data_IF_059689749827
#
_entry.id   IF_059689749827
#
_cell.length_a   1.000
_cell.length_b   1.000
_cell.length_c   1.000
_cell.angle_alpha   90.00
_cell.angle_beta   90.00
_cell.angle_gamma   90.00
#
_symmetry.space_group_name_H-M   'P 1'
#
loop_
_entity.id
_entity.type
_entity.pdbx_description
1 polymer ?
#
# COMPACT_ATOMS: atom_id res chain seq x y z
N UNK A 1 -25.53 44.48 12.93
CA UNK A 1 -24.63 43.89 14.09
C UNK A 1 -25.16 42.89 14.27
N UNK A 2 -25.31 41.66 13.90
CA UNK A 2 -24.28 40.91 13.32
C UNK A 2 -22.79 40.10 14.14
N UNK A 3 -23.48 39.72 15.07
CA UNK A 3 -22.44 39.27 15.96
C UNK A 3 -22.76 37.43 16.36
N UNK A 4 -22.10 36.15 16.51
CA UNK A 4 -22.16 35.06 17.30
C UNK A 4 -23.20 33.98 16.46
N UNK A 5 -22.51 33.39 15.42
CA UNK A 5 -22.53 31.64 15.39
C UNK A 5 -21.59 31.44 14.79
N UNK A 6 -20.30 31.33 14.65
CA UNK A 6 -19.13 30.90 14.31
C UNK A 6 -18.80 29.18 14.24
N UNK A 7 -19.39 28.72 14.94
CA UNK A 7 -19.37 27.13 15.54
C UNK A 7 -19.69 25.69 15.17
N UNK A 8 -20.70 26.05 14.34
CA UNK A 8 -21.59 24.57 13.89
C UNK A 8 -21.04 24.47 12.46
N UNK A 9 -20.81 24.94 11.33
CA UNK A 9 -20.09 24.44 10.38
C UNK A 9 -18.74 24.52 10.41
N UNK A 10 -18.28 24.74 11.12
CA UNK A 10 -16.74 24.32 11.51
C UNK A 10 -16.72 22.99 12.12
N UNK A 11 -17.58 22.19 12.75
CA UNK A 11 -17.78 20.91 13.43
C UNK A 11 -18.23 20.28 12.26
N UNK A 12 -18.82 20.60 11.75
CA UNK A 12 -19.42 19.74 10.32
C UNK A 12 -18.84 19.46 9.43
N UNK A 13 -17.71 20.20 9.04
CA UNK A 13 -16.68 20.39 8.34
C UNK A 13 -15.32 19.01 8.82
N UNK A 14 -15.06 19.26 10.26
CA UNK A 14 -14.22 18.52 11.24
C UNK A 14 -14.69 16.74 11.06
N UNK A 15 -16.14 16.32 11.24
CA UNK A 15 -16.90 15.44 11.09
C UNK A 15 -16.74 14.94 9.67
N UNK A 16 -16.90 15.68 8.54
CA UNK A 16 -17.36 14.96 7.17
C UNK A 16 -15.90 14.66 7.28
N UNK A 17 -14.44 15.42 7.61
CA UNK A 17 -13.04 15.14 7.77
C UNK A 17 -12.79 14.06 8.55
N UNK A 18 -13.04 13.68 9.91
CA UNK A 18 -13.52 12.31 10.35
C UNK A 18 -14.28 11.40 10.22
N UNK A 19 -15.31 11.53 9.34
CA UNK A 19 -16.23 10.74 9.18
C UNK A 19 -15.78 9.24 7.76
N UNK A 20 -15.04 10.71 6.39
CA UNK A 20 -14.57 10.08 5.52
C UNK A 20 -13.05 9.45 6.07
N UNK A 21 -12.50 9.88 7.28
CA UNK A 21 -11.55 9.33 7.90
C UNK A 21 -11.43 8.22 7.92
N UNK A 22 -12.56 7.59 9.21
CA UNK A 22 -13.29 6.28 9.64
C UNK A 22 -13.68 5.49 8.42
N UNK A 23 -14.45 6.10 7.11
CA UNK A 23 -15.09 5.38 6.01
C UNK A 23 -13.56 4.95 5.60
N UNK A 24 -12.35 5.68 5.25
CA UNK A 24 -11.59 5.37 4.83
C UNK A 24 -10.51 4.27 5.59
N UNK A 25 -10.80 4.25 6.91
CA UNK A 25 -10.42 3.12 7.81
C UNK A 25 -11.34 1.43 7.64
N UNK A 26 -12.89 2.12 7.27
CA UNK A 26 -13.25 0.48 7.39
C UNK A 26 -13.15 -0.22 5.90
N UNK A 27 -13.05 1.46 5.04
CA UNK A 27 -12.42 0.14 3.38
C UNK A 27 -10.70 0.61 3.29
N UNK A 28 -10.09 0.30 4.31
CA UNK A 28 -8.71 0.25 4.22
C UNK A 28 -8.42 -1.33 4.14
N UNK A 29 -8.46 -2.47 3.24
CA UNK A 29 -8.08 -3.80 2.92
C UNK A 29 -6.96 -3.77 3.89
N UNK A 30 -6.24 -2.90 4.45
CA UNK A 30 -5.08 -3.31 5.09
C UNK A 30 -4.98 -3.19 6.23
N UNK A 31 -6.54 -2.87 7.18
CA UNK A 31 -6.78 -2.83 8.33
C UNK A 31 -6.69 -4.43 9.03
N UNK A 32 -6.42 -5.27 7.90
CA UNK A 32 -6.25 -7.13 8.51
C UNK A 32 -4.54 -7.24 9.05
N UNK A 33 -4.20 -6.69 9.39
CA UNK A 33 -2.81 -7.25 9.39
C UNK A 33 -1.90 -6.41 10.90
N UNK A 34 -1.56 -7.16 11.80
CA UNK A 34 -1.46 -6.36 13.05
C UNK A 34 -0.53 -5.33 12.91
N UNK A 35 -0.11 -4.48 14.00
CA UNK A 35 0.85 -3.47 13.92
C UNK A 35 2.14 -3.86 14.07
N UNK A 36 2.59 -4.81 14.25
CA UNK A 36 3.83 -5.88 14.35
C UNK A 36 4.59 -6.16 13.36
N UNK A 37 3.62 -6.66 12.38
CA UNK A 37 4.04 -7.47 10.99
C UNK A 37 4.35 -5.68 10.32
N UNK A 38 3.51 -4.74 10.16
CA UNK A 38 3.72 -3.35 9.13
C UNK A 38 5.69 -2.99 9.83
N UNK A 39 6.07 -3.03 11.26
CA UNK A 39 6.90 -2.37 11.83
C UNK A 39 7.94 -3.59 11.02
N UNK A 40 8.15 -5.05 11.20
CA UNK A 40 8.94 -5.97 10.52
C UNK A 40 9.05 -5.61 9.44
N UNK A 41 7.76 -5.37 8.76
CA UNK A 41 8.12 -4.89 7.15
C UNK A 41 9.27 -3.48 6.88
N UNK A 42 9.12 -2.79 7.87
CA UNK A 42 9.79 -1.69 7.82
C UNK A 42 11.24 -1.52 7.86
N UNK A 43 11.51 -2.20 9.03
CA UNK A 43 12.96 -3.21 9.51
C UNK A 43 13.49 -3.73 8.90
N UNK A 44 12.71 -4.25 7.87
CA UNK A 44 13.15 -5.42 6.80
C UNK A 44 13.65 -4.37 6.01
N UNK A 45 12.94 -3.45 5.39
CA UNK A 45 13.50 -2.61 4.05
C UNK A 45 14.77 -1.94 4.31
N UNK A 46 14.50 -0.99 5.60
CA UNK A 46 15.41 -0.27 6.22
C UNK A 46 16.51 -0.94 6.00
N UNK A 47 17.07 -2.44 6.98
CA UNK A 47 17.57 -3.66 7.19
C UNK A 47 18.69 -3.86 5.89
N UNK A 48 17.45 -4.11 4.75
CA UNK A 48 18.02 -4.09 3.46
C UNK A 48 18.97 -3.17 2.86
N UNK A 49 18.05 -2.26 3.09
CA UNK A 49 18.59 -1.26 2.25
C UNK A 49 20.11 -0.48 2.60
N UNK A 50 20.38 -0.83 4.22
CA UNK A 50 21.80 -0.71 4.37
C UNK A 50 22.88 -1.68 4.16
N UNK A 51 22.45 -3.08 4.36
CA UNK A 51 23.01 -3.95 3.32
C UNK A 51 23.03 -3.65 1.73
N UNK A 52 21.92 -3.06 1.21
CA UNK A 52 22.27 -3.33 -0.23
C UNK A 52 23.12 -2.00 -0.38
N UNK A 53 23.55 -1.02 0.38
CA UNK A 53 24.60 0.16 0.13
C UNK A 53 26.03 -0.55 0.21
N UNK A 54 26.36 -1.36 1.42
CA UNK A 54 27.69 -1.90 2.02
C UNK A 54 27.90 -2.52 0.86
N UNK A 55 26.94 -3.62 0.12
CA UNK A 55 27.56 -4.81 -1.12
C UNK A 55 27.30 -3.93 -1.97
N UNK A 56 26.76 -2.94 -2.35
CA UNK A 56 26.75 -1.93 -3.78
C UNK A 56 28.00 -0.91 -3.83
N UNK A 57 28.55 -0.52 -2.56
CA UNK A 57 29.81 0.20 -2.48
C UNK A 57 31.44 -0.98 -3.04
N UNK A 58 31.26 -1.91 -2.07
CA UNK A 58 32.20 -3.32 -2.84
C UNK A 58 31.70 -3.76 -4.14
N UNK A 59 31.17 -3.60 -4.69
CA UNK A 59 30.51 -3.93 -6.01
C UNK A 59 31.25 -3.55 -6.96
N UNK A 60 31.14 -1.85 -6.54
CA UNK A 60 32.00 -1.12 -7.33
C UNK A 60 33.82 -1.26 -7.89
N UNK A 61 33.87 -1.93 -7.01
CA UNK A 61 35.87 -2.83 -6.92
C UNK A 61 35.54 -3.32 -8.61
N UNK A 62 34.83 -4.00 -8.77
CA UNK A 62 34.94 -4.67 -10.10
C UNK A 62 34.99 -4.17 -11.27
N UNK A 63 36.23 -5.21 -12.24
CA UNK A 63 36.55 -4.43 -13.72
C UNK A 63 35.40 -4.67 -14.62
N UNK A 64 34.34 -5.05 -14.45
CA UNK A 64 33.21 -5.34 -15.20
C UNK A 64 32.04 -4.33 -15.64
N UNK A 65 31.96 -3.47 -16.52
CA UNK A 65 31.02 -2.20 -16.90
C UNK A 65 29.94 -2.71 -16.49
N UNK A 66 28.60 -3.51 -16.88
CA UNK A 66 27.79 -3.95 -16.66
C UNK A 66 27.85 -4.53 -14.83
N UNK A 67 28.28 -4.41 -14.55
CA UNK A 67 28.45 -4.80 -13.25
C UNK A 67 28.61 -3.51 -12.47
N UNK A 68 29.33 -2.78 -12.85
CA UNK A 68 29.31 -1.75 -11.82
C UNK A 68 27.74 -0.74 -12.12
N UNK A 69 27.35 -0.92 -13.48
CA UNK A 69 25.97 -0.39 -13.70
C UNK A 69 24.84 -0.85 -12.95
N UNK A 70 25.08 -1.88 -12.54
CA UNK A 70 24.32 -3.24 -11.29
C UNK A 70 24.20 -2.43 -10.02
N UNK A 71 25.82 -2.24 -9.30
CA UNK A 71 26.01 -2.13 -8.56
C UNK A 71 25.86 -0.11 -8.13
N UNK A 72 25.80 0.47 -9.08
CA UNK A 72 25.11 2.06 -9.26
C UNK A 72 23.57 1.55 -8.56
N UNK A 73 22.61 0.75 -9.71
CA UNK A 73 21.25 0.67 -9.51
C UNK A 73 21.09 0.38 -7.98
N UNK A 74 21.67 -0.89 -7.52
CA UNK A 74 21.91 -1.34 -5.93
C UNK A 74 21.71 -0.22 -4.98
N UNK A 75 22.81 0.77 -5.19
CA UNK A 75 23.25 1.49 -3.97
C UNK A 75 21.79 2.74 -4.19
N UNK A 76 21.42 2.74 -5.49
CA UNK A 76 20.15 3.58 -5.54
C UNK A 76 19.13 3.38 -4.91
N UNK A 77 18.66 2.08 -5.54
CA UNK A 77 17.85 1.35 -5.03
C UNK A 77 17.64 0.98 -3.25
N UNK A 78 18.74 0.79 -2.77
CA UNK A 78 18.92 0.67 -1.23
C UNK A 78 18.66 2.60 -0.41
N UNK A 79 19.26 3.17 -1.07
CA UNK A 79 19.12 4.54 -0.47
C UNK A 79 17.25 4.97 -0.57
N UNK A 80 16.86 4.77 -1.81
CA UNK A 80 15.42 4.77 -2.37
C UNK A 80 14.49 4.07 -0.88
N UNK A 81 15.16 2.91 -1.20
CA UNK A 81 14.20 1.97 0.38
C UNK A 81 14.63 2.25 1.57
N UNK A 82 15.40 2.88 2.02
CA UNK A 82 15.41 3.26 3.42
C UNK A 82 14.39 4.60 2.92
N UNK A 83 14.85 5.70 2.19
CA UNK A 83 13.96 7.03 2.35
C UNK A 83 12.36 6.81 2.57
N UNK A 84 12.19 5.85 1.58
CA UNK A 84 10.47 5.52 1.84
C UNK A 84 10.07 4.48 2.83
N UNK A 85 10.80 3.89 3.85
CA UNK A 85 10.45 3.03 4.83
C UNK A 85 11.17 4.18 6.23
N UNK A 86 12.16 4.82 6.48
CA UNK A 86 12.49 5.36 7.44
C UNK A 86 12.42 7.23 7.40
N UNK A 87 11.13 7.67 7.01
CA UNK A 87 11.00 8.94 7.23
C UNK A 87 11.23 9.56 8.54
N UNK A 88 11.45 8.86 9.48
CA UNK A 88 11.54 9.63 11.06
C UNK A 88 13.28 9.39 11.13
N UNK A 89 13.99 9.35 10.61
CA UNK A 89 15.64 9.81 10.64
C UNK A 89 15.82 11.14 10.64
N UNK A 90 14.78 12.01 10.44
CA UNK A 90 15.28 13.22 9.73
C UNK A 90 13.93 14.18 9.58
N UNK A 91 13.19 13.69 11.05
CA UNK A 91 11.76 14.66 11.56
C UNK A 91 12.40 16.14 12.03
N UNK A 92 12.76 16.65 11.19
CA UNK A 92 13.21 18.66 11.34
C UNK A 92 12.50 19.25 9.72
N UNK A 93 12.25 18.30 9.08
CA UNK A 93 11.80 18.94 7.68
C UNK A 93 10.67 18.67 7.20
N UNK A 94 9.97 19.75 6.68
CA UNK A 94 8.34 19.39 6.59
C UNK A 94 8.39 18.50 5.15
N UNK A 95 9.38 18.75 4.55
CA UNK A 95 9.70 17.38 3.32
C UNK A 95 9.18 16.00 3.62
N UNK A 96 9.59 15.78 4.64
CA UNK A 96 9.24 14.39 5.14
C UNK A 96 8.56 13.60 5.60
N UNK A 97 7.41 14.71 6.17
CA UNK A 97 6.00 14.51 6.47
C UNK A 97 4.93 14.40 4.73
N UNK A 98 6.10 14.84 4.07
CA UNK A 98 5.07 14.78 2.71
C UNK A 98 5.38 13.37 1.53
N UNK A 99 6.50 13.15 2.18
CA UNK A 99 7.11 11.45 1.98
C UNK A 99 6.74 10.36 2.85
N UNK A 100 6.53 10.77 4.06
CA UNK A 100 5.85 9.94 4.73
C UNK A 100 4.11 9.05 4.27
N UNK A 101 3.30 10.58 3.93
CA UNK A 101 2.47 10.54 3.77
C UNK A 101 1.99 10.09 2.21
N UNK A 102 3.31 10.26 1.75
CA UNK A 102 3.29 9.87 0.22
C UNK A 102 3.43 8.00 0.26
N UNK A 103 4.13 7.69 0.70
CA UNK A 103 4.91 5.93 1.21
C UNK A 103 3.34 5.42 2.03
N UNK A 104 2.89 6.34 2.81
CA UNK A 104 1.67 5.46 3.43
C UNK A 104 -0.09 5.68 2.53
N UNK A 105 0.31 6.55 1.93
CA UNK A 105 -1.32 6.66 0.75
C UNK A 105 -0.75 5.60 -0.14
N UNK A 106 0.09 4.56 -0.69
CA UNK A 106 0.10 4.04 -1.52
C UNK A 106 -0.51 2.80 -1.36
N UNK A 107 -1.05 2.18 -1.79
CA UNK A 107 -1.20 0.39 -1.42
C UNK A 107 -0.08 -0.41 -1.73
N UNK A 108 -0.01 -1.53 -0.70
CA UNK A 108 1.09 -2.22 -0.66
C UNK A 108 1.25 -3.16 -2.01
N UNK A 109 0.50 -3.39 -2.76
CA UNK A 109 0.96 -4.11 -4.14
C UNK A 109 2.06 -2.56 -5.02
N UNK A 110 1.59 -1.63 -4.93
CA UNK A 110 2.09 -0.88 -5.65
C UNK A 110 3.45 -0.51 -4.49
N UNK A 111 3.88 -0.68 -3.89
CA UNK A 111 5.21 -0.79 -2.97
C UNK A 111 5.95 -2.11 -3.13
N UNK A 112 5.31 -3.06 -3.03
CA UNK A 112 5.69 -4.28 -3.29
C UNK A 112 6.15 -4.72 -4.76
N UNK A 113 5.41 -4.57 -5.84
CA UNK A 113 5.83 -4.14 -6.90
C UNK A 113 7.09 -2.98 -7.31
N UNK A 114 6.95 -1.74 -6.59
CA UNK A 114 8.42 -1.05 -6.39
C UNK A 114 9.63 -2.02 -6.00
N UNK A 115 9.43 -2.33 -4.69
CA UNK A 115 10.51 -2.94 -4.32
C UNK A 115 11.03 -4.01 -4.80
N UNK A 116 9.95 -4.57 -5.27
CA UNK A 116 10.11 -6.48 -5.75
C UNK A 116 11.47 -5.84 -7.52
N UNK A 117 10.73 -4.88 -7.74
CA UNK A 117 11.32 -4.36 -9.46
C UNK A 117 12.87 -3.41 -9.35
N UNK A 118 12.75 -2.66 -8.32
CA UNK A 118 14.14 -2.12 -7.81
C UNK A 118 15.12 -3.28 -7.55
N UNK A 119 14.92 -4.07 -7.06
CA UNK A 119 15.61 -5.58 -6.87
C UNK A 119 16.07 -6.36 -7.66
N UNK A 120 15.51 -6.49 -8.17
CA UNK A 120 15.28 -7.46 -9.54
C UNK A 120 16.04 -7.32 -10.52
N UNK A 121 15.83 -5.83 -10.95
CA UNK A 121 16.86 -5.14 -12.29
C UNK A 121 18.32 -5.23 -12.08
N UNK A 122 18.73 -5.09 -10.66
CA UNK A 122 20.41 -5.38 -10.65
C UNK A 122 20.82 -6.62 -10.20
N UNK A 123 19.90 -7.36 -10.25
CA UNK A 123 20.02 -9.19 -10.25
C UNK A 123 20.40 -9.46 -11.41
N UNK A 124 19.37 -8.86 -12.35
CA UNK A 124 19.06 -9.57 -13.94
C UNK A 124 20.48 -9.06 -14.83
N UNK A 125 20.52 -8.00 -14.07
CA UNK A 125 22.01 -7.03 -14.82
C UNK A 125 23.38 -7.97 -14.75
N UNK A 126 23.77 -7.87 -13.60
CA UNK A 126 24.86 -8.73 -13.05
C UNK A 126 24.50 -9.39 -11.63
N UNK A 127 24.27 -11.08 -11.70
CA UNK A 127 24.60 -12.17 -10.45
C UNK A 127 25.54 -12.29 -10.00
N UNK A 128 26.55 -11.19 -9.48
CA UNK A 128 27.46 -11.12 -8.60
C UNK A 128 26.50 -11.50 -6.89
N UNK A 129 27.80 -12.23 -6.56
CA UNK A 129 27.15 -12.52 -5.20
C UNK A 129 27.31 -11.33 -4.48
N UNK A 130 27.56 -10.40 -4.29
CA UNK A 130 27.42 -8.92 -3.54
C UNK A 130 26.09 -8.70 -4.11
N UNK A 131 25.84 -8.81 -5.58
CA UNK A 131 24.39 -7.99 -6.23
C UNK A 131 23.16 -8.74 -5.67
N UNK A 132 23.45 -10.55 -5.64
CA UNK A 132 22.69 -11.11 -5.59
C UNK A 132 22.34 -10.69 -3.47
N UNK A 133 23.38 -10.59 -3.12
CA UNK A 133 23.31 -10.33 -1.42
C UNK A 133 22.48 -8.82 -1.40
N UNK A 134 23.02 -7.99 -1.40
CA UNK A 134 21.99 -6.71 -1.51
C UNK A 134 21.20 -6.31 -2.24
N UNK A 135 20.93 -6.73 -3.46
CA UNK A 135 19.67 -6.42 -4.20
C UNK A 135 18.64 -7.32 -3.65
N UNK A 136 19.25 -8.51 -3.22
CA UNK A 136 18.14 -9.64 -2.71
C UNK A 136 17.59 -9.61 -1.62
N UNK A 137 18.26 -8.70 -0.99
CA UNK A 137 17.39 -8.20 0.83
C UNK A 137 16.62 -7.06 0.29
N UNK A 138 16.42 -6.05 -0.54
CA UNK A 138 15.39 -5.05 -1.53
C UNK A 138 14.54 -6.53 -1.64
N UNK A 139 14.86 -7.17 -2.77
CA UNK A 139 13.98 -8.21 -3.30
C UNK A 139 12.78 -8.30 -1.85
N UNK A 140 13.31 -9.31 -0.88
CA UNK A 140 12.88 -9.73 0.04
C UNK A 140 11.74 -9.00 0.77
N UNK A 141 12.06 -7.65 1.33
CA UNK A 141 11.06 -6.29 1.78
C UNK A 141 9.79 -6.17 0.30
N UNK A 142 10.47 -6.46 -0.42
CA UNK A 142 9.35 -6.13 -1.92
C UNK A 142 8.53 -7.74 -1.54
N UNK A 143 9.06 -8.86 -1.72
CA UNK A 143 8.13 -9.75 -1.38
C UNK A 143 7.16 -9.75 -0.13
N UNK A 144 7.73 -9.62 0.76
CA UNK A 144 7.18 -9.12 2.71
C UNK A 144 6.05 -7.94 2.16
N UNK A 145 6.21 -6.95 1.59
CA UNK A 145 4.97 -6.30 1.02
C UNK A 145 3.64 -6.86 0.01
N UNK A 146 4.62 -7.57 -0.92
CA UNK A 146 3.89 -8.75 -1.71
C UNK A 146 2.61 -9.22 -0.96
N UNK A 147 3.14 -10.30 -0.01
CA UNK A 147 2.67 -11.16 0.74
C UNK A 147 1.75 -10.11 1.76
N UNK A 148 2.06 -8.98 2.15
CA UNK A 148 0.90 -8.04 2.69
C UNK A 148 -0.28 -7.53 1.81
N UNK A 149 -0.09 -7.37 0.66
CA UNK A 149 -0.63 -7.23 -0.32
C UNK A 149 -2.09 -8.23 -0.47
N UNK A 150 -1.44 -9.60 -0.72
CA UNK A 150 -2.62 -10.24 -0.67
C UNK A 150 -3.78 -10.86 0.16
N UNK A 151 -3.66 -9.95 1.64
CA UNK A 151 -4.89 -10.02 2.26
C UNK A 151 -4.96 -11.22 2.77
N UNK A 152 -5.86 -11.00 4.34
CA UNK A 152 -6.06 -12.72 4.74
C UNK A 152 -7.26 -13.19 4.15
N UNK A 153 -7.13 -14.31 3.59
CA UNK A 153 -8.32 -14.93 3.03
C UNK A 153 -9.29 -15.15 4.04
N UNK A 154 -10.92 -14.35 4.10
CA UNK A 154 -11.89 -14.27 4.57
C UNK A 154 -12.00 -15.36 5.36
N UNK A 155 -12.36 -15.56 6.77
CA UNK A 155 -12.54 -17.06 7.36
C UNK A 155 -14.27 -17.54 6.88
N UNK A 156 -14.29 -18.65 6.53
CA UNK A 156 -15.20 -19.51 6.22
C UNK A 156 -16.70 -18.55 6.85
N UNK A 157 -16.77 -18.81 7.78
CA UNK A 157 -17.57 -17.83 9.14
C UNK A 157 -18.21 -16.20 8.26
N UNK A 158 -16.94 -15.59 7.78
CA UNK A 158 -17.23 -14.39 7.48
C UNK A 158 -17.99 -14.36 5.67
N UNK A 159 -17.38 -15.48 5.14
CA UNK A 159 -17.45 -15.46 3.52
C UNK A 159 -19.19 -16.30 3.52
N UNK A 160 -19.50 -16.86 4.97
CA UNK A 160 -21.24 -17.27 4.66
C UNK A 160 -21.59 -16.29 5.42
N UNK A 161 -21.34 -15.21 6.25
CA UNK A 161 -22.04 -13.98 6.89
C UNK A 161 -22.72 -13.22 5.92
N UNK A 162 -21.29 -12.99 4.85
CA UNK A 162 -21.26 -12.03 3.80
C UNK A 162 -22.68 -12.55 2.41
N UNK A 163 -22.34 -13.97 2.22
CA UNK A 163 -23.45 -14.86 1.35
C UNK A 163 -25.16 -14.51 1.97
N UNK A 164 -25.26 -14.61 3.20
CA UNK A 164 -26.75 -14.52 3.75
C UNK A 164 -26.83 -12.92 3.53
N UNK A 165 -26.02 -12.01 4.08
CA UNK A 165 -26.16 -10.41 3.87
C UNK A 165 -26.17 -9.78 2.38
N UNK A 166 -25.77 -10.57 1.68
CA UNK A 166 -25.90 -10.23 0.08
C UNK A 166 -27.19 -10.79 -0.68
N UNK A 167 -27.58 -11.65 0.14
CA UNK A 167 -29.34 -12.06 0.06
C UNK A 167 -29.95 -10.82 0.43
N UNK A 168 -29.48 -9.50 1.63
CA UNK A 168 -30.50 -9.10 2.06
C UNK A 168 -30.12 -7.26 1.52
N UNK A 169 -29.13 -7.01 0.76
CA UNK A 169 -28.81 -5.98 0.49
C UNK A 169 -30.26 -5.74 -1.04
N UNK A 170 -31.04 -4.60 -0.43
CA UNK A 170 -32.06 -4.04 -1.18
C UNK A 170 -31.47 -3.26 -2.75
N UNK A 171 -30.47 -3.54 -2.70
CA UNK A 171 -29.64 -3.11 -4.04
C UNK A 171 -29.32 -3.59 -5.30
N UNK A 172 -29.27 -4.86 -5.30
CA UNK A 172 -28.74 -5.71 -6.06
C UNK A 172 -29.75 -7.35 -6.24
N UNK A 173 -30.89 -7.37 -6.83
CA UNK A 173 -31.38 -8.51 -7.31
C UNK A 173 -31.35 -9.17 -8.06
N UNK A 174 -30.98 -10.00 -8.34
CA UNK A 174 -30.94 -10.89 -9.72
C UNK A 174 -32.14 -11.62 -10.52
N UNK A 175 -32.89 -10.43 -10.58
CA UNK A 175 -34.40 -11.11 -11.37
C UNK A 175 -34.48 -10.65 -12.71
N UNK A 176 -33.65 -11.18 -13.15
CA UNK A 176 -33.74 -11.49 -14.80
C UNK A 176 -34.95 -11.74 -14.90
N UNK A 177 -36.45 -11.61 -14.34
CA UNK A 177 -37.53 -11.61 -14.58
C UNK A 177 -38.66 -10.88 -14.60
N UNK A 178 -38.65 -9.38 -14.60
CA UNK A 178 -40.17 -8.94 -14.85
C UNK A 178 -40.94 -8.84 -15.53
N UNK A 179 -42.12 -9.30 -15.79
CA UNK A 179 -43.05 -9.16 -16.74
C UNK A 179 -43.74 -7.76 -16.68
N UNK A 180 -43.62 -7.43 -18.17
CA UNK A 180 -44.13 -6.40 -18.37
C UNK A 180 -45.30 -5.50 -17.56
N UNK A 181 -45.43 -4.27 -16.95
CA UNK A 181 -46.68 -3.87 -16.92
C UNK A 181 -47.88 -3.64 -17.03
N UNK A 182 -48.65 -4.53 -17.74
CA UNK A 182 -49.87 -4.20 -18.08
C UNK A 182 -51.00 -3.11 -18.01
N UNK A 183 -51.08 -2.06 -18.71
CA UNK A 183 -51.80 -1.05 -18.89
C UNK A 183 -53.17 -0.94 -18.48
N UNK A 184 -53.25 -0.15 -17.48
CA UNK A 184 -54.47 -0.79 -16.55
C UNK A 184 -55.77 -0.28 -16.97
N UNK A 185 -56.42 -0.70 -17.05
CA UNK A 185 -58.17 -1.11 -17.71
C UNK A 185 -59.01 0.67 -17.23
N UNK A 186 -59.38 1.08 -17.99
CA UNK A 186 -61.02 2.02 -18.58
C UNK A 186 -61.89 1.34 -18.10
N UNK A 187 -62.35 1.22 -16.65
CA UNK A 187 -63.65 1.17 -16.26
C UNK A 187 -63.64 0.73 -14.24
N UNK A 188 -63.84 1.75 -14.01
CA UNK A 188 -65.13 1.59 -12.60
C UNK A 188 -66.11 2.44 -12.56
N UNK A 189 -67.38 2.13 -12.53
CA UNK A 189 -68.61 2.95 -12.42
C UNK A 189 -68.73 4.09 -11.95
#
# INVERSE_FOLDING_TARGET
MQNLLPGKFGQAAQAATTAQTQMKAEHDPDAGFPWWVRFLAKGLGIVGGFVAIFFGVIALITIHPVCIVAALLQITAGFLTIALEAPFCCAFVDFIERIAQFSESRAYWQKAALYGGMGIVPILLCAGTETVLGAGMICASGVAYGFMALGKKADRSTMLGGANVAGQDPAWSPQLNQPFPQPAGFNQP
#
